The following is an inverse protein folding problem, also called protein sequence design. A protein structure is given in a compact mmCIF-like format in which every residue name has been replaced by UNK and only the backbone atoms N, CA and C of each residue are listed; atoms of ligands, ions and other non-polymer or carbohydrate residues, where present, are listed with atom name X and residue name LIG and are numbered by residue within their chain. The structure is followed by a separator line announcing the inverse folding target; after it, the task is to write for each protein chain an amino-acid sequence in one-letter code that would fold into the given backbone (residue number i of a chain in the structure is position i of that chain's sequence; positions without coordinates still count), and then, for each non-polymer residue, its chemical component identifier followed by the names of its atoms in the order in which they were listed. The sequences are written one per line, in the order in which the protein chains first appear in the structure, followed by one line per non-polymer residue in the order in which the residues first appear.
data_IF_447429656365
#
_entry.id   IF_447429656365
#
_cell.length_a   1.000
_cell.length_b   1.000
_cell.length_c   1.000
_cell.angle_alpha   90.00
_cell.angle_beta   90.00
_cell.angle_gamma   90.00
#
_symmetry.space_group_name_H-M   'P 1'
#
loop_
_entity.id
_entity.type
_entity.pdbx_description
1 polymer ?
#
# COMPACT_ATOMS: atom_id res chain seq x y z
N UNK A 1 7.66 -2.05 -10.66
CA UNK A 1 8.50 -2.00 -9.43
C UNK A 1 9.76 -2.36 -10.87
N UNK A 2 10.61 -1.82 -10.36
CA UNK A 2 11.72 -1.51 -11.41
C UNK A 2 13.38 -1.84 -10.72
N UNK A 3 14.19 -1.86 -11.58
CA UNK A 3 15.79 -1.97 -11.09
C UNK A 3 16.76 -0.62 -12.19
N UNK A 4 17.69 -0.19 -11.52
CA UNK A 4 18.75 0.50 -12.74
C UNK A 4 20.11 -0.05 -11.33
N UNK A 5 20.38 -0.40 -13.06
CA UNK A 5 21.72 -0.82 -13.32
C UNK A 5 21.91 -2.18 -12.13
N UNK A 6 21.16 -2.41 -11.78
CA UNK A 6 20.79 -4.04 -10.99
C UNK A 6 21.14 -3.45 -9.61
N UNK A 7 21.57 -2.54 -9.18
CA UNK A 7 21.69 -2.13 -7.28
C UNK A 7 20.78 -0.82 -6.89
N UNK A 8 20.10 -0.29 -8.21
CA UNK A 8 18.70 0.87 -7.34
C UNK A 8 17.47 0.26 -7.52
N UNK A 9 17.03 0.07 -6.95
CA UNK A 9 15.65 -0.44 -6.49
C UNK A 9 14.65 0.21 -6.25
N UNK A 10 13.67 0.33 -7.27
CA UNK A 10 12.66 1.22 -7.21
C UNK A 10 10.75 0.26 -7.15
N UNK A 11 10.18 1.08 -6.28
CA UNK A 11 8.66 0.27 -5.89
C UNK A 11 7.97 2.21 -5.96
N UNK A 12 6.90 1.62 -6.96
CA UNK A 12 5.75 2.99 -6.87
C UNK A 12 4.73 2.60 -5.62
N UNK A 13 4.45 1.35 -5.21
CA UNK A 13 3.27 0.72 -4.08
C UNK A 13 4.32 0.71 -2.93
N UNK A 14 3.37 0.95 -2.38
CA UNK A 14 3.55 1.23 -0.25
C UNK A 14 3.58 -0.07 0.17
N UNK A 15 4.49 -1.29 0.06
CA UNK A 15 4.17 -2.27 0.65
C UNK A 15 4.27 -2.36 2.08
N UNK A 16 4.64 -1.17 2.55
CA UNK A 16 5.01 -0.71 4.48
C UNK A 16 3.61 -0.53 4.91
N UNK A 17 2.60 -0.12 3.72
CA UNK A 17 1.20 0.28 4.32
C UNK A 17 0.41 -1.06 5.14
N UNK A 18 -0.06 -0.76 6.40
CA UNK A 18 -0.85 -1.50 7.44
C UNK A 18 -2.26 -0.64 7.48
N UNK A 19 -3.08 -1.49 7.49
CA UNK A 19 -4.26 -1.13 7.87
C UNK A 19 -4.20 0.41 8.65
N UNK A 20 -3.65 -0.29 10.09
CA UNK A 20 -3.29 1.25 10.57
C UNK A 20 -3.03 2.70 9.95
N UNK A 21 -1.71 2.42 9.22
CA UNK A 21 -1.34 3.65 8.28
C UNK A 21 -2.62 3.95 7.26
N UNK A 22 -3.14 3.19 6.51
CA UNK A 22 -4.69 3.29 5.53
C UNK A 22 -5.24 4.26 6.47
N UNK A 23 -5.76 3.57 7.59
CA UNK A 23 -6.78 4.17 8.43
C UNK A 23 -6.23 6.29 8.81
N UNK A 24 -5.15 6.08 9.12
CA UNK A 24 -4.77 7.33 9.35
C UNK A 24 -4.29 8.67 8.23
N UNK A 25 -4.35 7.83 7.19
CA UNK A 25 -4.00 8.53 5.53
C UNK A 25 -6.12 8.82 5.33
N UNK A 26 -6.75 7.84 5.50
CA UNK A 26 -8.07 8.38 5.33
C UNK A 26 -8.47 9.51 6.02
N UNK A 27 -8.51 9.02 7.28
CA UNK A 27 -8.71 9.93 8.21
C UNK A 27 -8.09 11.54 7.91
N UNK A 28 -6.96 11.84 7.80
CA UNK A 28 -6.61 13.25 6.86
C UNK A 28 -6.75 13.46 6.02
N UNK A 29 -7.35 12.56 4.84
CA UNK A 29 -7.77 13.51 3.88
C UNK A 29 -9.27 13.79 4.03
N UNK A 30 -10.00 13.21 4.95
CA UNK A 30 -11.46 13.47 5.25
C UNK A 30 -10.96 14.77 5.99
N UNK A 31 -10.22 14.85 6.67
CA UNK A 31 -10.21 16.28 7.74
C UNK A 31 -9.57 17.49 6.87
N UNK A 32 -8.91 17.40 5.93
CA UNK A 32 -8.91 18.29 4.74
C UNK A 32 -9.45 18.32 3.43
N UNK A 33 -10.92 17.68 3.93
CA UNK A 33 -11.80 18.00 2.59
C UNK A 33 -11.52 17.66 1.56
N UNK A 34 -10.34 16.62 1.42
CA UNK A 34 -9.63 16.56 -0.33
C UNK A 34 -10.01 15.12 -0.47
N UNK A 35 -11.52 14.27 0.16
CA UNK A 35 -12.59 13.47 -0.67
C UNK A 35 -13.71 13.56 -0.09
N UNK A 36 -13.92 12.91 -0.81
CA UNK A 36 -15.79 12.90 -0.48
C UNK A 36 -16.02 11.77 0.20
N UNK A 37 -16.91 12.05 1.60
CA UNK A 37 -17.25 10.99 2.32
C UNK A 37 -17.67 9.72 1.61
N UNK A 38 -18.24 10.07 0.57
CA UNK A 38 -18.67 8.41 0.16
C UNK A 38 -17.71 7.54 -0.30
N UNK A 39 -16.79 7.81 -0.88
CA UNK A 39 -15.70 7.65 -1.21
C UNK A 39 -14.79 6.89 0.21
N UNK A 40 -14.69 7.76 1.76
CA UNK A 40 -14.20 7.03 2.70
C UNK A 40 -15.04 6.12 2.97
N UNK A 41 -16.37 5.70 3.03
CA UNK A 41 -16.65 4.69 3.43
C UNK A 41 -16.64 3.31 2.93
N UNK A 42 -16.39 3.85 1.75
CA UNK A 42 -16.19 2.70 0.74
C UNK A 42 -14.59 1.99 0.73
N UNK A 43 -13.75 2.83 0.94
CA UNK A 43 -12.46 2.72 1.24
C UNK A 43 -12.43 1.99 2.49
N UNK A 44 -12.74 2.27 3.40
CA UNK A 44 -12.79 1.98 5.01
C UNK A 44 -13.55 0.46 4.82
N UNK A 45 -14.67 0.47 4.47
CA UNK A 45 -15.13 -1.07 4.33
C UNK A 45 -14.28 -1.89 3.42
N UNK A 46 -13.70 -1.72 2.64
CA UNK A 46 -12.88 -2.38 1.34
C UNK A 46 -11.62 -2.51 2.17
N UNK A 47 -10.93 -1.96 3.22
CA UNK A 47 -9.94 -2.23 4.53
C UNK A 47 -10.50 -3.20 5.10
N UNK A 48 -11.23 -3.22 5.43
CA UNK A 48 -12.33 -4.60 6.82
C UNK A 48 -11.77 -5.53 6.39
N UNK A 49 -12.96 -5.71 4.80
CA UNK A 49 -12.68 -6.98 4.33
C UNK A 49 -11.59 -7.84 3.58
N UNK A 50 -10.92 -6.60 3.57
CA UNK A 50 -9.17 -7.18 2.59
C UNK A 50 -8.51 -7.45 4.12
N UNK A 51 -8.28 -9.29 3.57
CA UNK A 51 -7.35 -9.34 4.25
C UNK A 51 -6.25 -9.19 3.75
N UNK A 52 -4.77 -8.44 4.20
CA UNK A 52 -3.38 -8.68 3.70
C UNK A 52 -2.82 -9.72 3.44
N UNK A 53 -2.53 -10.23 2.56
CA UNK A 53 -1.77 -11.33 1.53
C UNK A 53 -0.54 -10.97 2.01
N UNK A 54 0.02 -11.68 3.22
CA UNK A 54 1.24 -11.58 3.91
C UNK A 54 2.00 -12.58 3.14
N UNK A 55 1.94 -13.71 2.54
CA UNK A 55 2.71 -14.68 1.88
C UNK A 55 2.95 -13.43 0.48
N UNK A 56 1.85 -13.24 -0.45
CA UNK A 56 2.23 -12.96 -1.76
C UNK A 56 2.92 -11.47 -1.35
N UNK A 57 2.60 -11.14 -0.13
CA UNK A 57 3.63 -9.66 0.01
C UNK A 57 5.19 -10.09 -0.07
N UNK A 58 5.22 -10.94 1.36
CA UNK A 58 6.41 -11.13 1.70
C UNK A 58 6.82 -11.91 -0.09
N UNK A 59 6.20 -12.67 -0.48
CA UNK A 59 7.09 -13.03 -1.89
C UNK A 59 7.55 -12.36 -2.92
N UNK A 60 6.93 -11.06 -2.97
CA UNK A 60 6.59 -9.89 -3.88
C UNK A 60 8.27 -9.05 -3.44
N UNK A 61 8.20 -8.83 -1.85
CA UNK A 61 9.09 -7.71 -1.31
C UNK A 61 10.51 -9.00 -1.72
N UNK A 62 10.91 -10.15 -2.00
CA UNK A 62 11.95 -10.96 -1.18
C UNK A 62 12.15 -11.22 -2.53
N UNK A 63 11.27 -11.36 -3.63
CA UNK A 63 11.71 -11.24 -5.52
C UNK A 63 12.73 -9.75 -5.69
N UNK A 64 12.05 -8.49 -5.27
CA UNK A 64 12.20 -7.44 -5.50
C UNK A 64 13.69 -6.94 -4.92
N UNK A 65 13.98 -7.64 -3.53
CA UNK A 65 14.94 -6.81 -2.97
C UNK A 65 16.12 -8.09 -3.42
N UNK A 66 16.04 -9.46 -3.89
CA UNK A 66 16.90 -10.24 -4.79
C UNK A 66 17.28 -9.57 -6.47
N UNK A 67 16.61 -8.45 -6.55
CA UNK A 67 16.72 -8.04 -7.70
C UNK A 67 15.94 -8.87 -9.00
N UNK A 68 15.33 -10.20 -8.47
CA UNK A 68 14.23 -10.93 -8.96
C UNK A 68 12.77 -10.39 -9.58
N UNK A 69 13.30 -9.31 -9.89
CA UNK A 69 11.76 -7.99 -9.83
C UNK A 69 11.53 -8.84 -11.63
#
# INVERSE_FOLDING_TARGET
MFTIGGHILGIQGHLEYTKVVLYNLIERLLSTNSIENEFIETAKFGLEIAEPDRKCRERICMNFLKGRI
#
